data_IF_788252584765
#
_entry.id   IF_788252584765
#
_cell.length_a   1.000
_cell.length_b   1.000
_cell.length_c   1.000
_cell.angle_alpha   90.00
_cell.angle_beta   90.00
_cell.angle_gamma   90.00
#
_symmetry.space_group_name_H-M   'P 1'
#
loop_
_entity.id
_entity.type
_entity.pdbx_description
1 polymer ?
#
# COMPACT_ATOMS: atom_id res chain seq x y z
N UNK A 1 18.51 64.74 -20.99
CA UNK A 1 19.67 64.39 -21.60
C UNK A 1 20.05 63.23 -20.63
N UNK A 2 20.65 61.64 -21.04
CA UNK A 2 20.56 60.90 -20.66
C UNK A 2 21.83 60.40 -20.86
N UNK A 3 23.31 60.62 -20.10
CA UNK A 3 24.10 59.69 -21.00
C UNK A 3 24.62 58.41 -20.09
N UNK A 4 23.96 57.06 -21.15
CA UNK A 4 24.20 55.85 -20.46
C UNK A 4 25.43 55.33 -21.06
N UNK A 5 26.58 55.43 -20.34
CA UNK A 5 27.66 55.26 -20.36
C UNK A 5 27.98 53.34 -21.14
N UNK A 6 28.10 53.28 -21.40
CA UNK A 6 28.53 51.51 -22.08
C UNK A 6 29.77 51.22 -22.44
N UNK A 7 29.76 50.91 -21.28
CA UNK A 7 31.54 50.06 -20.71
C UNK A 7 31.29 48.01 -21.81
N UNK A 8 31.69 48.47 -22.65
CA UNK A 8 31.78 46.94 -22.97
C UNK A 8 32.44 46.19 -22.19
N UNK A 9 32.56 44.95 -21.49
CA UNK A 9 33.59 44.26 -20.65
C UNK A 9 34.19 43.57 -21.42
N UNK A 10 35.51 43.65 -21.12
CA UNK A 10 36.07 42.77 -21.79
C UNK A 10 35.72 40.95 -21.50
N UNK A 11 35.97 40.31 -22.72
CA UNK A 11 35.96 39.19 -22.49
C UNK A 11 36.88 37.98 -22.49
N UNK A 12 37.36 38.70 -21.55
CA UNK A 12 38.79 38.07 -20.64
C UNK A 12 38.20 38.04 -19.10
N UNK A 13 36.76 38.76 -19.01
CA UNK A 13 36.33 38.92 -17.51
C UNK A 13 35.35 37.82 -17.47
N UNK A 14 34.83 37.26 -18.26
CA UNK A 14 33.71 36.16 -18.85
C UNK A 14 34.39 35.12 -17.87
N UNK A 15 35.31 34.43 -18.26
CA UNK A 15 35.71 33.11 -16.93
C UNK A 15 35.84 33.77 -15.76
N UNK A 16 36.04 34.83 -15.12
CA UNK A 16 36.40 35.61 -14.13
C UNK A 16 34.99 35.38 -12.82
N UNK A 17 33.85 35.66 -14.25
CA UNK A 17 32.35 36.10 -13.99
C UNK A 17 31.53 34.95 -13.39
N UNK A 18 32.05 33.62 -14.39
CA UNK A 18 31.64 32.85 -14.08
C UNK A 18 31.95 31.83 -12.87
N UNK A 19 33.38 32.16 -12.36
CA UNK A 19 33.59 31.11 -11.54
C UNK A 19 33.21 31.96 -10.21
N UNK A 20 32.98 33.38 -9.54
CA UNK A 20 32.45 33.82 -8.92
C UNK A 20 30.65 33.70 -8.97
N UNK A 21 30.39 33.73 -10.19
CA UNK A 21 28.92 32.66 -9.77
C UNK A 21 28.60 31.48 -9.41
N UNK A 22 29.84 30.86 -10.12
CA UNK A 22 29.79 29.24 -9.76
C UNK A 22 30.20 29.27 -7.49
N UNK A 23 30.76 29.83 -7.13
CA UNK A 23 30.86 29.78 -5.80
C UNK A 23 29.98 30.63 -5.08
N UNK A 24 29.09 31.74 -5.63
CA UNK A 24 27.69 32.05 -5.23
C UNK A 24 27.19 31.48 -5.07
N UNK A 25 26.89 30.53 -6.19
CA UNK A 25 25.75 29.42 -6.40
C UNK A 25 25.35 28.60 -5.68
N UNK A 26 27.08 27.97 -5.25
CA UNK A 26 27.45 27.16 -4.36
C UNK A 26 26.69 27.62 -2.64
N UNK A 27 27.51 28.64 -2.36
CA UNK A 27 27.16 29.40 -1.21
C UNK A 27 25.36 29.82 -0.71
N UNK A 28 24.52 29.87 -1.94
CA UNK A 28 23.32 30.07 -1.91
C UNK A 28 22.43 28.66 -1.57
N UNK A 29 23.18 27.95 -2.48
CA UNK A 29 22.48 26.08 -2.30
C UNK A 29 22.79 25.52 -0.61
N UNK A 30 23.44 25.56 -0.37
CA UNK A 30 24.23 25.40 0.71
C UNK A 30 23.53 25.94 1.90
N UNK A 31 22.53 27.39 1.70
CA UNK A 31 22.27 28.21 3.00
C UNK A 31 21.05 28.33 2.80
N UNK A 32 20.24 27.62 1.49
CA UNK A 32 18.88 28.13 1.93
C UNK A 32 18.13 26.53 1.95
N UNK A 33 18.49 25.51 2.47
CA UNK A 33 18.12 24.40 2.97
C UNK A 33 18.84 23.93 4.21
N UNK A 34 18.59 24.69 5.12
CA UNK A 34 18.23 24.46 6.31
C UNK A 34 17.26 24.61 6.82
N UNK A 35 16.32 23.26 7.46
CA UNK A 35 15.06 23.31 8.15
C UNK A 35 14.97 23.53 9.14
N UNK A 36 14.28 24.34 9.58
CA UNK A 36 14.35 24.70 11.19
C UNK A 36 14.08 23.65 12.58
N UNK A 37 15.17 23.64 12.91
CA UNK A 37 15.21 22.39 14.15
C UNK A 37 14.11 23.50 15.29
N UNK A 38 13.09 22.06 15.82
CA UNK A 38 12.55 22.12 17.03
C UNK A 38 12.51 21.42 17.83
N UNK A 39 13.71 21.01 18.77
CA UNK A 39 14.31 20.39 19.75
C UNK A 39 13.97 19.37 20.42
N UNK A 40 14.73 17.90 20.03
CA UNK A 40 14.78 16.96 20.89
C UNK A 40 15.96 15.75 20.69
N UNK A 41 16.90 16.24 21.72
CA UNK A 41 18.17 15.73 21.79
C UNK A 41 18.60 14.32 21.90
N UNK A 42 19.54 14.22 21.74
CA UNK A 42 20.55 12.85 22.06
C UNK A 42 20.47 11.91 21.13
N UNK A 43 21.70 11.51 20.15
CA UNK A 43 23.34 11.05 20.89
C UNK A 43 24.22 10.91 19.95
N UNK A 44 25.40 11.28 20.55
CA UNK A 44 27.02 11.00 20.06
C UNK A 44 27.88 11.61 18.71
N UNK A 45 28.80 12.55 19.34
CA UNK A 45 29.89 12.39 19.39
C UNK A 45 30.95 11.75 18.00
N UNK A 46 31.38 12.68 17.30
CA UNK A 46 32.89 12.84 16.93
C UNK A 46 33.25 11.19 16.53
N UNK A 47 33.83 12.04 14.92
CA UNK A 47 34.62 11.03 14.52
C UNK A 47 35.92 12.14 13.92
N UNK A 48 37.14 12.13 14.87
CA UNK A 48 38.48 12.72 14.24
C UNK A 48 39.26 12.08 12.89
N UNK A 49 39.68 12.29 12.18
CA UNK A 49 40.52 11.46 10.87
C UNK A 49 41.81 11.30 12.00
N UNK A 50 42.83 11.02 11.17
CA UNK A 50 44.17 10.72 10.95
C UNK A 50 45.20 9.35 11.38
N UNK A 51 45.62 8.54 10.83
CA UNK A 51 46.32 8.52 9.50
C UNK A 51 46.78 7.26 9.19
N UNK A 52 47.66 6.93 8.01
CA UNK A 52 49.06 6.74 7.27
C UNK A 52 48.65 5.71 6.21
N UNK A 53 50.21 5.90 4.92
CA UNK A 53 49.98 7.05 3.90
C UNK A 53 50.31 6.21 2.38
N UNK A 54 50.32 7.21 1.14
CA UNK A 54 50.46 6.55 -0.17
C UNK A 54 52.38 7.32 0.08
N UNK A 55 53.11 5.95 -0.25
CA UNK A 55 54.23 6.09 -1.02
C UNK A 55 54.44 5.43 -2.66
N UNK A 56 55.23 6.76 -3.81
CA UNK A 56 55.04 6.22 -4.77
C UNK A 56 56.11 4.91 -5.28
N UNK A 57 55.73 4.59 -6.57
CA UNK A 57 56.75 4.64 -7.75
C UNK A 57 56.33 3.96 -9.22
N UNK A 58 56.60 4.92 -10.26
CA UNK A 58 56.56 4.27 -11.88
C UNK A 58 56.37 3.13 -12.18
N UNK A 59 55.70 2.84 -13.53
CA UNK A 59 56.86 2.78 -14.51
C UNK A 59 55.66 2.71 -15.98
N UNK A 60 56.01 3.14 -16.76
CA UNK A 60 55.10 3.35 -18.12
C UNK A 60 55.56 2.26 -19.31
N UNK A 61 54.86 2.16 -19.97
CA UNK A 61 54.50 1.18 -21.31
C UNK A 61 55.04 -0.18 -21.29
N UNK A 62 53.64 -0.75 -21.78
CA UNK A 62 53.65 -2.12 -22.65
C UNK A 62 52.41 -2.01 -23.69
N UNK A 63 52.68 -2.40 -25.02
CA UNK A 63 51.28 -2.28 -25.57
C UNK A 63 50.66 -3.66 -25.72
N UNK A 64 49.26 -3.19 -26.06
CA UNK A 64 48.14 -4.14 -27.07
C UNK A 64 48.44 -5.97 -26.69
N UNK A 65 47.27 -6.26 -25.99
CA UNK A 65 46.97 -7.60 -25.81
C UNK A 65 45.51 -7.47 -24.93
N UNK A 66 44.63 -6.96 -25.06
CA UNK A 66 43.22 -6.67 -24.52
C UNK A 66 41.64 -5.86 -24.92
N UNK A 67 41.87 -6.33 -26.52
CA UNK A 67 40.50 -6.02 -27.19
C UNK A 67 39.80 -7.13 -27.78
N UNK A 68 40.46 -8.10 -28.15
CA UNK A 68 39.46 -9.17 -28.46
C UNK A 68 37.94 -9.81 -28.12
N UNK A 69 39.07 -9.96 -26.44
CA UNK A 69 38.00 -10.38 -25.15
C UNK A 69 36.68 -10.06 -25.13
N UNK A 70 36.97 -8.46 -24.57
CA UNK A 70 36.25 -7.28 -25.07
C UNK A 70 34.52 -7.37 -26.12
N UNK A 71 35.37 -7.24 -27.42
CA UNK A 71 34.38 -7.32 -28.49
C UNK A 71 33.84 -8.63 -28.39
N UNK A 72 33.85 -9.97 -27.86
CA UNK A 72 33.45 -11.66 -27.84
C UNK A 72 32.20 -11.08 -26.99
N UNK A 73 32.55 -10.26 -26.04
CA UNK A 73 31.60 -10.42 -24.98
C UNK A 73 30.33 -9.21 -25.08
N UNK A 74 30.71 -8.45 -26.04
CA UNK A 74 29.75 -7.54 -26.49
C UNK A 74 28.97 -8.16 -27.69
N UNK A 75 29.51 -9.37 -28.07
CA UNK A 75 29.02 -10.25 -29.00
C UNK A 75 28.21 -10.85 -28.65
N UNK A 76 28.21 -11.68 -27.41
CA UNK A 76 27.62 -12.80 -26.78
C UNK A 76 26.39 -12.14 -26.30
N UNK A 77 26.79 -10.63 -25.80
CA UNK A 77 25.55 -10.47 -25.14
C UNK A 77 24.53 -9.74 -26.09
N UNK A 78 24.89 -9.73 -27.31
CA UNK A 78 23.74 -9.16 -28.36
C UNK A 78 23.08 -10.07 -28.56
N UNK A 79 23.74 -11.55 -29.03
CA UNK A 79 22.81 -12.65 -28.89
C UNK A 79 22.32 -13.25 -27.56
N UNK A 80 22.31 -12.52 -26.89
CA UNK A 80 21.55 -13.34 -25.84
C UNK A 80 20.16 -12.02 -25.98
N UNK A 81 20.25 -10.74 -26.05
CA UNK A 81 19.15 -9.89 -26.34
C UNK A 81 18.45 -10.40 -27.32
N UNK A 82 19.08 -10.74 -28.53
CA UNK A 82 18.22 -11.02 -30.15
C UNK A 82 17.38 -12.56 -29.55
N UNK A 83 18.22 -13.27 -28.33
CA UNK A 83 17.38 -14.55 -28.49
C UNK A 83 16.26 -14.48 -27.31
N UNK A 84 16.58 -13.52 -26.62
CA UNK A 84 15.13 -12.77 -25.67
C UNK A 84 13.86 -12.55 -26.56
N UNK A 85 14.57 -11.26 -27.47
CA UNK A 85 13.28 -10.69 -28.35
C UNK A 85 12.93 -11.65 -29.03
N UNK A 86 13.11 -12.79 -29.40
CA UNK A 86 12.47 -14.04 -30.35
C UNK A 86 11.57 -15.27 -29.31
N UNK A 87 12.11 -14.74 -28.01
CA UNK A 87 11.21 -15.18 -27.08
C UNK A 87 9.62 -14.63 -26.69
N UNK A 88 10.26 -13.20 -26.72
CA UNK A 88 9.18 -12.32 -26.38
C UNK A 88 8.11 -12.35 -27.31
N UNK A 89 8.43 -12.31 -28.67
CA UNK A 89 7.52 -11.89 -29.92
C UNK A 89 6.73 -13.74 -30.20
N UNK A 90 7.70 -14.64 -29.63
CA UNK A 90 6.49 -16.11 -29.59
C UNK A 90 6.07 -16.29 -28.35
N UNK A 91 6.01 -15.37 -27.15
CA UNK A 91 5.11 -15.50 -25.82
C UNK A 91 3.96 -14.75 -26.77
N UNK A 92 4.02 -13.57 -27.54
CA UNK A 92 3.44 -12.51 -28.31
C UNK A 92 2.18 -13.28 -29.17
N UNK A 93 2.84 -14.25 -30.24
CA UNK A 93 2.24 -15.03 -30.98
C UNK A 93 1.51 -16.56 -30.21
N UNK A 94 1.88 -16.79 -29.00
CA UNK A 94 1.14 -17.89 -28.01
C UNK A 94 -0.04 -16.93 -27.68
N UNK A 95 -0.08 -15.91 -27.01
CA UNK A 95 -0.86 -14.93 -26.63
C UNK A 95 -2.33 -14.78 -27.80
N UNK A 96 -1.91 -14.21 -28.80
CA UNK A 96 -2.47 -14.23 -29.90
C UNK A 96 -3.88 -15.17 -30.24
N UNK A 97 -2.89 -16.30 -30.22
CA UNK A 97 -3.16 -17.80 -30.70
C UNK A 97 -4.34 -18.04 -28.97
N UNK A 98 -4.02 -17.65 -28.03
CA UNK A 98 -4.93 -18.02 -27.24
C UNK A 98 -5.94 -16.99 -26.51
N UNK A 99 -5.67 -15.70 -27.26
CA UNK A 99 -6.92 -14.88 -27.79
C UNK A 99 -7.73 -15.07 -28.65
N UNK A 100 -7.04 -15.55 -29.77
CA UNK A 100 -8.51 -16.06 -30.71
C UNK A 100 -8.71 -17.29 -30.15
N UNK A 101 -8.26 -18.14 -29.85
CA UNK A 101 -9.31 -19.59 -28.87
C UNK A 101 -9.98 -19.18 -28.44
N UNK A 102 -10.18 -18.15 -27.25
CA UNK A 102 -10.72 -17.28 -26.59
C UNK A 102 -12.44 -16.50 -27.10
N UNK A 103 -11.78 -16.18 -28.50
CA UNK A 103 -12.95 -15.66 -29.35
C UNK A 103 -13.78 -15.94 -29.98
N UNK A 104 -13.46 -17.45 -30.77
CA UNK A 104 -14.29 -18.77 -30.97
C UNK A 104 -15.10 -18.91 -30.30
N UNK A 105 -14.63 -19.06 -28.84
CA UNK A 105 -15.64 -19.62 -27.46
C UNK A 105 -16.65 -18.69 -26.96
N UNK A 106 -16.19 -17.38 -27.57
CA UNK A 106 -17.27 -16.23 -26.99
C UNK A 106 -18.39 -16.57 -27.78
N UNK A 107 -18.49 -17.13 -28.96
CA UNK A 107 -19.77 -16.96 -29.74
C UNK A 107 -20.88 -18.00 -29.42
N UNK A 108 -20.03 -18.86 -28.79
CA UNK A 108 -21.64 -19.74 -28.07
C UNK A 108 -21.63 -19.89 -26.31
N UNK A 109 -21.41 -18.57 -25.47
CA UNK A 109 -21.54 -18.47 -24.31
C UNK A 109 -21.52 -17.05 -23.73
N UNK A 110 -22.96 -16.01 -24.22
CA UNK A 110 -23.11 -15.03 -23.73
C UNK A 110 -23.52 -14.83 -22.26
N UNK A 111 -22.47 -15.57 -21.42
CA UNK A 111 -23.15 -15.76 -20.15
C UNK A 111 -21.45 -15.28 -19.32
N UNK A 112 -21.30 -13.95 -19.87
CA UNK A 112 -20.24 -13.06 -18.96
C UNK A 112 -20.76 -13.73 -17.28
N UNK A 113 -19.38 -14.06 -16.35
CA UNK A 113 -19.32 -14.16 -15.24
C UNK A 113 -19.22 -12.92 -14.74
N UNK A 114 -20.03 -12.21 -14.34
CA UNK A 114 -20.27 -11.52 -13.51
C UNK A 114 -20.08 -12.51 -12.01
N UNK A 115 -18.87 -12.35 -11.43
CA UNK A 115 -18.55 -13.00 -10.11
C UNK A 115 -19.18 -12.24 -9.15
N UNK A 116 -20.57 -12.17 -8.64
CA UNK A 116 -20.97 -12.03 -7.72
C UNK A 116 -20.67 -11.77 -6.41
N UNK A 117 -20.90 -10.63 -5.99
CA UNK A 117 -21.53 -10.13 -4.88
C UNK A 117 -23.24 -10.75 -4.98
N UNK A 118 -23.41 -11.89 -3.76
CA UNK A 118 -24.83 -12.46 -3.74
C UNK A 118 -25.32 -11.08 -3.04
N UNK A 119 -25.64 -10.20 -3.90
CA UNK A 119 -26.94 -9.62 -3.61
C UNK A 119 -27.96 -10.13 -4.19
N UNK A 120 -29.05 -10.09 -3.73
CA UNK A 120 -30.11 -10.78 -4.20
C UNK A 120 -30.71 -10.43 -5.97
N UNK A 121 -30.66 -11.02 -6.81
CA UNK A 121 -31.27 -10.90 -8.34
C UNK A 121 -32.33 -10.34 -8.13
N UNK A 122 -32.69 -9.35 -8.19
CA UNK A 122 -33.74 -8.26 -8.56
C UNK A 122 -33.71 -7.76 -9.73
N UNK A 123 -33.96 -8.69 -10.81
CA UNK A 123 -34.11 -8.41 -12.49
C UNK A 123 -34.05 -6.82 -12.68
N UNK A 124 -33.08 -6.30 -13.39
CA UNK A 124 -33.33 -4.69 -14.21
C UNK A 124 -33.23 -3.72 -13.34
N UNK A 125 -32.79 -3.86 -12.18
CA UNK A 125 -32.97 -2.25 -11.53
C UNK A 125 -31.51 -1.72 -11.52
N UNK A 126 -31.43 -0.52 -11.64
CA UNK A 126 -29.61 0.37 -12.27
C UNK A 126 -29.34 -0.09 -10.77
N UNK A 127 -27.81 -0.64 -10.61
CA UNK A 127 -27.32 -1.08 -9.45
C UNK A 127 -27.05 0.31 -8.65
N UNK A 128 -27.94 0.57 -7.45
CA UNK A 128 -27.15 1.32 -6.58
C UNK A 128 -25.95 1.64 -6.24
N UNK A 129 -25.48 3.26 -6.77
CA UNK A 129 -24.06 3.38 -6.57
C UNK A 129 -23.63 3.41 -4.63
N UNK A 130 -22.78 2.45 -4.25
CA UNK A 130 -22.25 2.63 -3.14
C UNK A 130 -21.86 4.08 -2.82
N UNK A 131 -21.91 4.93 -1.85
CA UNK A 131 -20.63 5.92 -1.20
C UNK A 131 -19.67 5.44 -0.40
N UNK A 132 -19.89 4.76 0.31
CA UNK A 132 -18.72 3.90 1.35
C UNK A 132 -18.49 2.55 0.99
N UNK A 133 -17.80 1.70 0.90
CA UNK A 133 -17.66 -0.11 1.33
C UNK A 133 -16.59 0.05 2.62
N UNK A 134 -16.94 -0.65 3.26
CA UNK A 134 -16.25 -1.07 4.82
C UNK A 134 -16.18 -2.29 4.81
N UNK A 135 -15.09 -3.12 4.39
CA UNK A 135 -14.13 -4.35 4.22
C UNK A 135 -13.82 -4.44 5.99
N UNK A 136 -14.30 -5.56 7.03
CA UNK A 136 -13.73 -6.04 7.79
C UNK A 136 -12.88 -7.04 8.02
N UNK A 137 -11.43 -7.34 7.31
CA UNK A 137 -11.06 -8.31 7.80
C UNK A 137 -11.40 -9.77 9.30
N UNK A 138 -11.16 -10.35 8.59
CA UNK A 138 -11.86 -11.74 10.09
C UNK A 138 -11.18 -13.18 9.47
N UNK A 139 -11.16 -13.98 10.55
CA UNK A 139 -10.71 -15.32 10.59
C UNK A 139 -11.93 -16.28 10.91
N UNK A 140 -11.81 -17.44 10.39
CA UNK A 140 -12.53 -18.90 11.08
C UNK A 140 -13.09 -18.92 12.02
N UNK A 141 -11.79 -18.63 12.81
CA UNK A 141 -11.92 -18.36 14.73
C UNK A 141 -12.66 -17.51 15.18
N UNK A 142 -12.70 -16.29 14.36
CA UNK A 142 -12.95 -14.78 14.98
C UNK A 142 -14.49 -14.66 15.21
N UNK A 143 -15.42 -16.01 15.19
CA UNK A 143 -17.21 -15.78 15.56
C UNK A 143 -16.99 -14.77 16.66
N UNK A 144 -16.39 -15.00 17.80
CA UNK A 144 -16.90 -13.97 19.04
C UNK A 144 -17.05 -12.65 18.90
N UNK A 145 -15.48 -12.48 18.27
CA UNK A 145 -15.14 -10.66 17.39
C UNK A 145 -16.23 -10.28 16.69
N UNK A 146 -16.74 -10.94 16.04
CA UNK A 146 -17.73 -10.44 14.54
C UNK A 146 -18.95 -10.60 15.33
N UNK A 147 -19.30 -11.68 16.67
CA UNK A 147 -20.87 -11.16 17.24
C UNK A 147 -20.49 -9.71 18.05
N UNK A 148 -19.44 -9.41 18.51
CA UNK A 148 -19.31 -8.37 19.27
C UNK A 148 -19.58 -6.87 18.40
N UNK A 149 -18.38 -7.25 17.28
CA UNK A 149 -18.91 -6.09 16.04
C UNK A 149 -20.34 -5.72 15.89
N UNK A 150 -21.07 -6.80 15.53
CA UNK A 150 -22.20 -6.87 15.30
C UNK A 150 -23.71 -6.24 16.32
N UNK A 151 -22.73 -6.21 17.67
CA UNK A 151 -23.64 -6.07 18.89
C UNK A 151 -23.03 -4.66 19.29
N UNK A 152 -22.43 -3.52 18.39
CA UNK A 152 -21.92 -2.55 18.49
C UNK A 152 -21.86 -1.82 17.28
N UNK A 153 -21.20 -1.17 16.71
CA UNK A 153 -20.81 -0.42 15.94
C UNK A 153 -21.64 -0.72 14.41
N UNK A 154 -22.03 -2.41 14.38
CA UNK A 154 -22.47 -2.55 13.01
C UNK A 154 -23.64 -3.37 13.17
N UNK A 155 -24.70 -2.65 12.17
CA UNK A 155 -26.25 -3.08 12.37
C UNK A 155 -26.32 -4.19 11.51
N UNK A 156 -27.54 -4.77 11.78
CA UNK A 156 -27.74 -6.33 11.71
C UNK A 156 -29.21 -6.69 11.03
N UNK A 157 -29.60 -7.35 9.76
CA UNK A 157 -30.57 -7.85 9.88
C UNK A 157 -31.45 -6.37 8.50
N UNK A 158 -32.29 -5.66 8.69
CA UNK A 158 -33.38 -5.45 7.81
C UNK A 158 -32.16 -3.39 8.17
N UNK A 159 -31.86 -3.08 9.29
CA UNK A 159 -31.16 -2.39 9.09
C UNK A 159 -29.64 -1.88 8.47
N UNK A 160 -29.08 -3.42 8.01
CA UNK A 160 -27.90 -3.40 7.23
C UNK A 160 -28.12 -3.55 6.01
N UNK A 161 -29.92 -3.35 5.58
CA UNK A 161 -30.73 -3.02 4.08
C UNK A 161 -30.70 -2.02 4.17
N UNK A 162 -31.20 -1.37 4.90
CA UNK A 162 -31.61 0.20 5.03
C UNK A 162 -30.81 1.15 5.27
N UNK A 163 -29.35 0.93 5.81
CA UNK A 163 -28.25 1.80 5.18
C UNK A 163 -27.45 1.39 3.94
N UNK A 164 -27.47 0.27 3.33
CA UNK A 164 -27.09 -0.10 2.15
C UNK A 164 -27.67 0.55 1.30
N UNK A 165 -29.56 0.83 1.44
CA UNK A 165 -30.27 1.32 0.23
C UNK A 165 -30.08 2.49 0.65
N UNK A 166 -30.40 3.36 1.50
CA UNK A 166 -30.46 4.87 1.80
C UNK A 166 -29.15 5.45 1.87
N UNK A 167 -28.39 4.96 2.50
CA UNK A 167 -27.06 5.94 2.66
C UNK A 167 -25.86 5.37 1.80
N UNK A 168 -26.31 4.53 1.27
CA UNK A 168 -24.86 3.63 0.13
C UNK A 168 -23.80 3.28 1.08
N UNK A 169 -23.85 2.82 2.02
CA UNK A 169 -22.65 2.69 2.59
C UNK A 169 -23.05 1.18 2.98
N UNK A 170 -21.94 0.36 2.28
CA UNK A 170 -22.13 -0.97 2.36
C UNK A 170 -21.15 -1.71 2.90
N UNK A 171 -21.12 -3.09 4.43
CA UNK A 171 -20.46 -3.36 5.36
C UNK A 171 -19.95 -4.56 5.56
N UNK A 172 -18.81 -5.53 5.25
CA UNK A 172 -18.71 -6.69 5.17
C UNK A 172 -17.79 -7.54 5.64
N UNK A 173 -18.00 -8.26 6.20
CA UNK A 173 -16.98 -9.18 7.03
C UNK A 173 -16.08 -9.74 5.75
N UNK A 174 -14.81 -9.78 5.78
CA UNK A 174 -14.20 -10.26 4.47
C UNK A 174 -13.11 -11.17 4.89
N UNK A 175 -13.56 -12.42 4.40
CA UNK A 175 -13.14 -13.80 4.38
C UNK A 175 -12.71 -15.02 3.36
N UNK A 176 -11.36 -14.85 3.18
CA UNK A 176 -11.55 -16.31 1.96
C UNK A 176 -12.01 -17.66 2.54
N UNK A 177 -11.38 -18.62 1.53
CA UNK A 177 -12.00 -19.72 1.80
C UNK A 177 -10.63 -20.42 2.07
N UNK A 178 -11.14 -21.67 2.95
CA UNK A 178 -9.98 -22.78 3.94
C UNK A 178 -9.08 -23.32 2.98
N UNK A 179 -8.31 -23.62 3.15
CA UNK A 179 -7.09 -24.27 2.62
C UNK A 179 -7.65 -25.59 1.91
N UNK A 180 -8.45 -26.07 2.51
CA UNK A 180 -9.46 -27.63 1.85
C UNK A 180 -10.71 -27.12 1.29
N UNK A 181 -10.59 -27.40 0.46
CA UNK A 181 -12.17 -26.97 -0.12
C UNK A 181 -13.44 -27.98 0.40
N UNK A 182 -14.38 -26.86 0.74
CA UNK A 182 -15.17 -27.62 1.29
C UNK A 182 -15.20 -27.89 2.92
N UNK A 183 -14.11 -27.33 3.22
CA UNK A 183 -14.30 -27.85 4.62
C UNK A 183 -15.14 -27.71 5.96
N UNK A 184 -15.18 -27.72 7.21
CA UNK A 184 -16.29 -27.66 8.22
C UNK A 184 -16.27 -26.40 8.70
N UNK A 185 -14.79 -25.85 8.50
CA UNK A 185 -14.50 -24.09 8.96
C UNK A 185 -15.65 -23.30 7.56
N UNK A 186 -15.15 -23.82 6.33
CA UNK A 186 -15.97 -22.79 5.34
C UNK A 186 -17.69 -23.04 5.41
N UNK A 187 -18.35 -24.32 5.42
CA UNK A 187 -19.60 -24.85 5.86
C UNK A 187 -20.12 -23.78 7.06
N UNK A 188 -18.99 -23.55 8.36
CA UNK A 188 -19.66 -22.72 9.53
C UNK A 188 -19.92 -21.47 8.97
N UNK A 189 -18.98 -20.61 8.06
CA UNK A 189 -18.93 -19.04 7.52
C UNK A 189 -20.01 -18.94 6.74
N UNK A 190 -20.52 -20.49 5.74
CA UNK A 190 -21.81 -20.75 4.98
C UNK A 190 -23.37 -20.67 5.79
N UNK A 191 -22.93 -21.07 6.78
CA UNK A 191 -24.30 -21.34 7.98
C UNK A 191 -24.34 -19.68 8.50
N UNK A 192 -23.09 -19.02 8.95
CA UNK A 192 -23.68 -17.70 9.60
C UNK A 192 -23.99 -16.75 8.48
N UNK A 193 -23.15 -17.10 7.57
CA UNK A 193 -23.72 -15.96 6.78
C UNK A 193 -24.93 -16.12 5.61
N UNK A 194 -25.51 -17.32 5.71
CA UNK A 194 -27.17 -17.77 5.78
C UNK A 194 -27.89 -17.07 6.62
N UNK A 195 -27.77 -16.61 7.64
CA UNK A 195 -28.41 -15.69 8.75
C UNK A 195 -28.05 -14.96 9.42
N UNK A 196 -27.15 -13.87 8.92
CA UNK A 196 -26.50 -12.46 8.98
C UNK A 196 -26.40 -11.85 7.22
N UNK A 197 -26.08 -12.59 6.56
CA UNK A 197 -25.78 -11.32 4.92
C UNK A 197 -25.08 -11.02 5.44
N UNK A 198 -23.92 -10.94 6.20
CA UNK A 198 -23.21 -9.99 6.00
C UNK A 198 -21.08 -10.20 5.62
N UNK A 199 -21.53 -11.64 4.92
CA UNK A 199 -20.31 -11.72 4.61
C UNK A 199 -19.85 -11.26 3.09
N UNK A 200 -18.28 -10.70 2.72
CA UNK A 200 -18.22 -11.10 1.49
C UNK A 200 -16.80 -12.15 1.66
N UNK A 201 -16.97 -13.54 0.69
CA UNK A 201 -16.14 -14.52 0.60
C UNK A 201 -15.38 -14.13 -0.66
N UNK A 202 -14.25 -13.98 -0.49
CA UNK A 202 -13.15 -13.74 -1.57
C UNK A 202 -12.47 -14.94 -1.90
N UNK A 203 -12.98 -15.20 -3.74
CA UNK A 203 -12.24 -16.48 -4.14
C UNK A 203 -10.80 -15.83 -4.17
N UNK A 204 -10.18 -16.79 -3.86
CA UNK A 204 -8.63 -16.54 -4.49
C UNK A 204 -8.27 -18.02 -5.55
N UNK A 205 -8.21 -17.08 -6.61
CA UNK A 205 -7.61 -17.92 -7.74
C UNK A 205 -6.38 -18.01 -7.66
N UNK A 206 -5.62 -18.34 -7.41
CA UNK A 206 -4.02 -18.86 -7.40
C UNK A 206 -3.70 -20.11 -6.35
N UNK A 207 -3.00 -20.92 -7.06
CA UNK A 207 -2.63 -21.93 -6.82
C UNK A 207 -1.94 -21.30 -5.21
N UNK A 208 -2.20 -22.16 -3.92
CA UNK A 208 -1.27 -21.79 -2.91
C UNK A 208 -0.21 -22.50 -3.10
N UNK A 209 0.89 -21.95 -3.06
CA UNK A 209 2.48 -22.70 -2.94
C UNK A 209 2.52 -22.34 -1.40
N UNK A 210 2.87 -23.22 -1.09
CA UNK A 210 3.06 -24.11 0.26
C UNK A 210 4.22 -22.87 0.83
N UNK A 211 3.60 -21.54 1.35
CA UNK A 211 4.79 -20.53 2.40
C UNK A 211 5.05 -21.56 3.57
N UNK A 212 5.94 -22.52 3.40
CA UNK A 212 6.18 -22.59 4.42
C UNK A 212 6.92 -21.40 5.10
N UNK A 213 6.73 -20.42 6.04
CA UNK A 213 6.88 -19.75 7.30
C UNK A 213 7.91 -20.29 7.99
N UNK A 214 9.48 -20.61 7.17
CA UNK A 214 10.24 -20.80 8.29
C UNK A 214 10.98 -19.45 8.16
N UNK A 215 10.89 -18.72 9.24
CA UNK A 215 11.18 -17.52 9.44
C UNK A 215 12.59 -17.65 10.15
N UNK A 216 13.87 -16.64 9.11
CA UNK A 216 14.92 -16.44 10.23
C UNK A 216 14.39 -15.19 10.84
N UNK A 217 14.48 -15.18 12.08
CA UNK A 217 14.18 -14.25 13.78
C UNK A 217 13.18 -13.92 14.07
N UNK A 218 12.46 -15.27 14.35
CA UNK A 218 11.13 -14.36 15.55
C UNK A 218 10.17 -13.55 16.05
N UNK A 219 10.48 -12.37 15.14
CA UNK A 219 9.49 -11.29 14.98
C UNK A 219 8.13 -11.77 13.47
N UNK A 220 6.55 -11.27 14.11
CA UNK A 220 5.12 -11.37 14.02
C UNK A 220 5.27 -11.32 12.28
N UNK A 221 6.36 -10.40 11.97
CA UNK A 221 5.88 -9.55 10.65
C UNK A 221 6.85 -9.20 9.82
N UNK A 222 8.06 -10.68 9.94
CA UNK A 222 8.88 -10.24 9.17
C UNK A 222 9.12 -10.51 7.75
N UNK A 223 9.62 -10.07 6.89
CA UNK A 223 9.51 -9.62 5.00
C UNK A 223 10.66 -10.17 4.62
N UNK A 224 10.81 -11.28 3.96
CA UNK A 224 11.50 -11.95 3.19
C UNK A 224 12.58 -11.08 2.50
N UNK A 225 11.78 -10.52 1.49
CA UNK A 225 12.06 -9.07 0.48
C UNK A 225 12.40 -8.10 1.33
N UNK A 226 12.64 -7.82 2.38
CA UNK A 226 12.54 -6.33 3.46
C UNK A 226 13.96 -5.62 2.66
N UNK A 227 14.97 -5.96 2.14
CA UNK A 227 15.79 -5.81 1.06
C UNK A 227 15.60 -4.82 0.00
N UNK A 228 14.07 -4.65 -0.33
CA UNK A 228 13.78 -3.80 -1.23
C UNK A 228 13.34 -2.65 -0.90
N UNK A 229 12.99 -2.62 0.27
CA UNK A 229 12.62 -1.31 0.74
C UNK A 229 13.16 -0.17 1.42
N UNK A 230 14.82 -1.13 1.05
CA UNK A 230 16.00 0.11 2.02
C UNK A 230 16.88 -0.81 2.98
N UNK A 231 17.80 -0.40 3.86
CA UNK A 231 18.39 -0.36 4.47
C UNK A 231 18.07 -0.80 6.01
N UNK A 232 18.62 -1.99 6.83
CA UNK A 232 17.90 -2.14 8.15
C UNK A 232 17.88 -1.05 8.97
N UNK A 233 16.92 -0.75 9.76
CA UNK A 233 16.29 0.12 10.77
C UNK A 233 14.90 1.15 10.07
N UNK A 234 14.60 0.38 9.31
CA UNK A 234 12.91 0.98 9.11
C UNK A 234 12.75 1.72 8.43
N UNK A 235 13.79 2.54 7.64
CA UNK A 235 13.45 3.54 6.50
C UNK A 235 12.69 3.06 5.39
N UNK A 236 10.73 2.78 5.88
CA UNK A 236 10.00 2.50 4.79
C UNK A 236 9.37 3.81 4.12
N UNK A 237 8.96 3.33 2.70
CA UNK A 237 8.25 4.20 1.80
C UNK A 237 6.96 4.80 3.07
N UNK A 238 6.64 5.62 2.93
CA UNK A 238 5.23 5.92 3.23
C UNK A 238 3.95 4.95 3.13
N UNK A 239 3.37 3.86 4.01
CA UNK A 239 2.43 3.35 4.15
C UNK A 239 1.44 3.57 5.18
N UNK A 240 -0.06 3.34 4.55
CA UNK A 240 -0.83 3.61 6.19
C UNK A 240 -0.77 2.17 7.05
N UNK A 241 0.11 2.18 8.27
CA UNK A 241 -0.01 1.57 9.22
C UNK A 241 -1.06 1.68 10.09
N UNK A 242 -1.72 0.15 10.75
CA UNK A 242 -2.67 0.29 11.86
C UNK A 242 -3.78 -0.49 11.59
N UNK A 243 -4.44 0.36 12.32
CA UNK A 243 -5.62 -0.92 12.08
C UNK A 243 -7.38 -0.52 10.85
N UNK A 244 -6.66 0.50 9.74
CA UNK A 244 -7.98 1.26 9.34
C UNK A 244 -7.37 1.82 8.35
N UNK A 245 -7.74 1.75 7.42
CA UNK A 245 -7.03 2.98 6.22
C UNK A 245 -8.52 2.62 4.85
N UNK A 246 -8.41 3.97 4.02
CA UNK A 246 -9.26 4.43 3.26
C UNK A 246 -8.68 4.53 1.88
N UNK A 247 -8.94 3.74 1.08
CA UNK A 247 -9.22 4.56 -0.32
C UNK A 247 -9.79 4.78 -1.45
N UNK A 248 -9.62 5.76 -2.10
CA UNK A 248 -10.48 6.41 -2.77
C UNK A 248 -11.69 5.23 -4.26
N UNK A 249 -12.29 5.33 -4.78
CA UNK A 249 -12.85 4.49 -6.07
C UNK A 249 -11.88 4.02 -6.89
N UNK A 250 -10.89 5.34 -7.10
CA UNK A 250 -10.01 5.41 -8.33
C UNK A 250 -8.73 4.51 -8.11
N UNK A 251 -8.37 5.21 -6.42
CA UNK A 251 -7.42 3.48 -6.33
C UNK A 251 -7.53 2.12 -6.22
N UNK A 252 -9.24 1.94 -5.50
CA UNK A 252 -9.35 0.47 -5.70
C UNK A 252 -9.78 0.02 -7.10
N UNK A 253 -9.92 0.70 -7.99
CA UNK A 253 -10.29 0.54 -9.31
C UNK A 253 -8.95 0.15 -10.15
N UNK A 254 -8.40 1.19 -10.05
CA UNK A 254 -6.57 0.89 -9.95
C UNK A 254 -6.15 -0.42 -9.57
N UNK A 255 -6.21 -0.91 -8.34
CA UNK A 255 -5.51 -2.28 -7.72
C UNK A 255 -6.29 -3.16 -8.33
N UNK A 256 -7.62 -2.96 -8.91
CA UNK A 256 -8.68 -4.18 -9.37
C UNK A 256 -7.82 -4.56 -11.31
N UNK A 257 -7.89 -3.62 -11.97
CA UNK A 257 -7.18 -3.38 -13.09
C UNK A 257 -6.14 -4.08 -13.39
N UNK A 258 -4.90 -3.90 -12.65
CA UNK A 258 -3.19 -4.18 -12.43
C UNK A 258 -3.13 -5.07 -11.05
N UNK A 259 -4.21 -5.99 -10.44
CA UNK A 259 -3.74 -7.13 -9.76
C UNK A 259 -2.80 -8.03 -10.28
N UNK A 260 -3.28 -8.28 -11.57
CA UNK A 260 -1.50 -9.80 -11.91
C UNK A 260 -0.31 -8.96 -12.07
N UNK A 261 -0.23 -7.43 -11.64
CA UNK A 261 1.42 -6.91 -12.03
C UNK A 261 1.55 -6.87 -10.42
N UNK A 262 0.91 -6.35 -9.71
CA UNK A 262 0.84 -5.74 -8.30
C UNK A 262 1.73 -7.00 -7.27
N UNK A 263 3.04 -6.36 -7.30
CA UNK A 263 3.60 -7.59 -5.94
C UNK A 263 3.01 -7.67 -4.74
N UNK A 264 2.82 -9.03 -4.55
CA UNK A 264 2.00 -8.97 -2.73
C UNK A 264 3.39 -9.14 -1.56
N UNK A 265 3.53 -8.43 -0.77
CA UNK A 265 4.52 -8.80 0.68
C UNK A 265 3.67 -9.78 1.35
N UNK A 266 4.29 -10.41 2.34
CA UNK A 266 3.90 -10.96 3.88
C UNK A 266 3.09 -10.03 5.14
N UNK A 267 3.34 -9.04 4.51
CA UNK A 267 2.73 -7.86 5.01
C UNK A 267 1.34 -7.02 4.21
N UNK A 268 0.24 -6.74 4.40
CA UNK A 268 -0.57 -6.12 3.65
C UNK A 268 -0.99 -5.00 3.52
N UNK A 269 -0.23 -4.58 4.73
CA UNK A 269 0.11 -2.79 4.24
C UNK A 269 0.97 -2.25 3.65
N UNK A 270 1.73 -2.76 3.72
CA UNK A 270 3.00 -3.32 3.05
C UNK A 270 2.79 -3.08 1.45
N UNK A 271 2.03 -4.16 1.11
CA UNK A 271 1.50 -4.46 0.07
C UNK A 271 0.80 -3.14 -0.80
N UNK A 272 -0.28 -3.05 0.11
CA UNK A 272 -1.21 -1.75 -0.01
C UNK A 272 -0.39 -0.62 -0.99
N UNK A 273 0.73 -0.24 0.70
CA UNK A 273 1.27 1.15 0.29
C UNK A 273 2.53 0.93 -0.97
N UNK A 274 2.90 -0.52 -1.55
CA UNK A 274 4.24 -0.76 -2.28
C UNK A 274 3.16 -0.03 -3.78
N UNK A 275 1.76 -0.79 -3.89
CA UNK A 275 1.28 -0.46 -5.23
C UNK A 275 1.34 1.24 -5.59
N UNK A 276 1.00 2.44 -4.42
CA UNK A 276 0.69 3.51 -4.81
C UNK A 276 2.40 4.34 -4.81
N UNK A 277 3.39 3.87 -4.50
CA UNK A 277 5.09 4.22 -4.91
C UNK A 277 4.56 4.96 -5.79
N UNK A 278 4.46 4.27 -7.25
CA UNK A 278 4.60 4.80 -8.85
C UNK A 278 3.61 5.42 -9.00
N UNK A 279 2.57 6.00 -7.89
CA UNK A 279 1.49 6.78 -8.74
C UNK A 279 1.36 8.60 -7.74
N UNK A 280 0.66 9.58 -8.43
CA UNK A 280 0.63 10.68 -7.66
C UNK A 280 -0.46 10.20 -7.12
N UNK A 281 -0.22 10.03 -5.58
CA UNK A 281 -1.47 9.96 -5.01
C UNK A 281 -1.38 10.94 -3.28
N UNK A 282 -2.06 11.37 -2.95
CA UNK A 282 -2.07 12.33 -1.83
C UNK A 282 -2.01 11.68 -0.70
N UNK A 283 -1.27 11.16 0.12
CA UNK A 283 -1.36 10.68 1.73
C UNK A 283 -1.98 11.53 2.36
N UNK A 284 -3.08 11.27 2.85
CA UNK A 284 -3.81 12.16 4.03
C UNK A 284 -3.35 11.19 5.46
N UNK A 285 -2.65 12.03 6.50
CA UNK A 285 -2.72 11.24 7.80
C UNK A 285 -3.68 12.22 8.80
N UNK A 286 -4.61 11.42 9.02
CA UNK A 286 -5.52 12.21 9.51
C UNK A 286 -5.43 11.38 11.21
N UNK A 287 -5.05 11.70 12.03
CA UNK A 287 -4.95 11.81 13.63
C UNK A 287 -6.11 11.19 14.14
N UNK A 288 -7.88 11.27 14.00
CA UNK A 288 -8.74 10.90 14.14
C UNK A 288 -9.14 9.73 13.96
N UNK A 289 -8.05 8.48 13.10
CA UNK A 289 -8.37 7.57 12.55
C UNK A 289 -7.37 6.67 13.79
N UNK A 290 -6.52 7.21 14.60
CA UNK A 290 -5.28 6.94 15.27
C UNK A 290 -5.44 7.02 16.74
N UNK A 291 -6.93 6.95 17.65
CA UNK A 291 -6.96 6.96 19.00
C UNK A 291 -6.77 6.11 19.78
N UNK A 292 -5.85 6.70 21.11
CA UNK A 292 -5.95 5.51 22.09
C UNK A 292 -7.46 4.95 22.87
N UNK A 293 -7.50 3.67 22.85
CA UNK A 293 -8.85 3.43 24.20
C UNK A 293 -9.00 4.33 25.02
N UNK A 294 -10.28 4.32 25.89
CA UNK A 294 -10.56 5.36 27.36
C UNK A 294 -9.34 4.78 28.22
N UNK A 295 -9.11 6.53 28.71
CA UNK A 295 -9.87 7.60 28.37
C UNK A 295 -9.21 8.05 27.18
N UNK A 296 -8.40 7.98 26.39
CA UNK A 296 -7.92 9.18 25.51
C UNK A 296 -9.52 9.67 24.71
N UNK A 297 -9.90 8.75 23.89
CA UNK A 297 -10.78 8.55 23.00
C UNK A 297 -12.23 9.33 23.75
N UNK A 298 -12.43 9.29 25.13
CA UNK A 298 -13.37 9.82 25.45
C UNK A 298 -13.08 11.49 25.91
N UNK A 299 -11.52 11.68 26.36
CA UNK A 299 -11.40 12.90 26.43
C UNK A 299 -11.31 13.74 24.70
N UNK A 300 -10.94 13.11 23.59
CA UNK A 300 -11.01 13.83 22.74
C UNK A 300 -12.40 13.95 21.68
N UNK A 301 -13.04 13.09 22.61
CA UNK A 301 -14.62 13.40 21.97
C UNK A 301 -15.12 14.77 23.08
N UNK A 302 -14.85 14.66 23.59
CA UNK A 302 -15.02 15.66 24.50
C UNK A 302 -14.62 17.18 24.37
N UNK A 303 -13.49 16.86 23.54
CA UNK A 303 -12.81 18.15 23.02
C UNK A 303 -13.41 18.49 21.64
N UNK A 304 -14.56 17.99 21.06
CA UNK A 304 -14.96 17.80 19.52
C UNK A 304 -13.98 17.37 18.78
N UNK A 305 -13.06 16.26 19.27
CA UNK A 305 -12.06 15.84 17.91
C UNK A 305 -12.79 14.27 18.32
N UNK A 306 -13.66 14.21 17.21
CA UNK A 306 -14.28 12.64 17.90
C UNK A 306 -13.12 11.75 16.54
N UNK A 307 -12.79 10.42 17.37
CA UNK A 307 -12.18 9.64 17.01
C UNK A 307 -12.88 8.70 16.13
N UNK A 308 -12.46 8.22 14.92
CA UNK A 308 -13.17 7.22 13.65
C UNK A 308 -12.68 5.74 14.39
N UNK A 309 -11.48 5.71 15.22
CA UNK A 309 -10.81 4.55 15.38
C UNK A 309 -10.49 4.58 16.83
N UNK A 310 -10.24 3.53 17.34
CA UNK A 310 -9.84 3.40 18.71
C UNK A 310 -9.21 2.18 18.69
N UNK A 311 -7.72 2.22 19.55
CA UNK A 311 -6.51 1.20 19.24
C UNK A 311 -5.78 1.36 20.54
N UNK A 312 -5.22 -0.17 21.10
CA UNK A 312 -4.44 -0.45 21.73
C UNK A 312 -3.05 -0.70 21.13
N UNK A 313 -1.64 0.09 21.38
CA UNK A 313 -0.55 -0.26 20.58
C UNK A 313 0.30 -1.51 21.34
N UNK A 314 -0.17 -2.02 22.56
CA UNK A 314 0.17 -3.46 22.90
C UNK A 314 -0.40 -4.45 21.90
N UNK A 315 -1.69 -4.25 21.72
CA UNK A 315 -1.89 -5.97 21.22
C UNK A 315 -2.41 -5.32 19.88
N UNK A 316 -1.61 -4.15 19.24
CA UNK A 316 -2.13 -4.04 17.16
C UNK A 316 -3.45 -4.32 17.72
N UNK A 317 -4.16 -3.42 18.10
CA UNK A 317 -6.26 -3.73 18.02
C UNK A 317 -6.30 -3.17 18.94
N UNK A 318 -7.58 -3.30 19.63
CA UNK A 318 -8.32 -3.70 20.88
C UNK A 318 -7.96 -5.15 21.74
N UNK A 319 -6.91 -4.83 23.02
CA UNK A 319 -6.75 -5.77 23.56
C UNK A 319 -7.90 -6.35 23.67
N UNK A 320 -8.01 -7.70 23.86
CA UNK A 320 -9.23 -8.64 24.53
C UNK A 320 -10.61 -8.06 23.86
N UNK A 321 -10.33 -7.63 22.79
CA UNK A 321 -11.83 -7.14 21.32
C UNK A 321 -12.95 -7.49 22.04
N UNK A 322 -12.58 -9.13 22.32
CA UNK A 322 -14.62 -9.49 22.41
C UNK A 322 -15.25 -8.87 23.54
N UNK A 323 -14.21 -8.89 24.12
CA UNK A 323 -15.50 -8.33 25.81
C UNK A 323 -14.96 -6.66 25.36
N UNK A 324 -14.20 -5.71 25.01
CA UNK A 324 -13.87 -4.56 25.11
C UNK A 324 -13.94 -3.68 24.44
N UNK A 325 -14.74 -3.90 23.62
CA UNK A 325 -15.19 -3.31 22.30
C UNK A 325 -16.35 -2.78 22.67
N UNK A 326 -17.05 -3.30 23.40
CA UNK A 326 -18.45 -3.29 24.05
C UNK A 326 -18.19 -1.77 24.86
N UNK A 327 -17.34 -1.83 25.49
CA UNK A 327 -16.95 -1.20 26.52
C UNK A 327 -16.56 0.32 26.04
N UNK A 328 -15.44 0.19 25.43
CA UNK A 328 -14.60 1.16 24.42
C UNK A 328 -16.23 1.62 23.27
N UNK A 329 -16.71 1.63 22.84
CA UNK A 329 -18.23 1.76 22.39
C UNK A 329 -19.01 2.11 22.95
N UNK A 330 -19.15 2.22 24.45
CA UNK A 330 -20.20 2.50 24.91
C UNK A 330 -19.52 4.07 25.38
N UNK A 331 -18.58 4.21 25.59
CA UNK A 331 -17.62 5.65 26.14
C UNK A 331 -17.53 6.42 25.02
N UNK A 332 -16.79 5.78 24.06
CA UNK A 332 -16.20 7.00 22.65
C UNK A 332 -17.32 6.75 21.41
N UNK A 333 -18.11 6.23 20.86
CA UNK A 333 -19.07 6.38 20.09
C UNK A 333 -20.04 7.72 19.96
N UNK A 334 -20.87 8.27 18.80
CA UNK A 334 -20.98 9.53 18.58
C UNK A 334 -22.77 8.70 18.84
N UNK A 335 -23.25 7.73 19.61
CA UNK A 335 -24.68 7.78 19.55
C UNK A 335 -25.16 7.04 18.54
N UNK A 336 -26.52 6.29 18.64
CA UNK A 336 -27.08 5.34 17.69
C UNK A 336 -27.75 6.20 16.32
N UNK A 337 -27.99 7.55 16.50
CA UNK A 337 -28.70 8.60 15.55
C UNK A 337 -27.86 9.02 14.89
N UNK A 338 -26.47 9.01 15.72
CA UNK A 338 -25.51 9.94 14.91
C UNK A 338 -25.50 9.58 12.92
N UNK A 339 -25.67 7.97 12.80
CA UNK A 339 -25.44 7.63 11.68
C UNK A 339 -26.69 7.85 10.61
N UNK A 340 -27.67 7.58 11.36
CA UNK A 340 -29.17 8.49 9.70
C UNK A 340 -29.40 9.56 9.90
N UNK A 341 -28.78 10.63 11.16
CA UNK A 341 -29.29 11.82 11.29
C UNK A 341 -28.13 12.55 10.29
N UNK A 342 -26.80 11.90 9.83
CA UNK A 342 -25.90 12.37 8.81
C UNK A 342 -26.46 12.65 7.76
N UNK A 343 -26.23 13.73 6.90
CA UNK A 343 -26.14 14.69 5.71
C UNK A 343 -24.85 14.27 4.62
N UNK A 344 -24.95 13.69 3.64
CA UNK A 344 -23.93 12.77 3.05
C UNK A 344 -24.05 13.44 1.50
#
# INVERSE_FOLDING_TARGET
MKNRNNQRVSAKWIPIICIVSFFLGVLFTNRIWEPPESNGQLISSRSHDQELPLVSNDCATKKSERNEDALQEVYRTHEAIQNLDKSVEMLKMELAVTQSSRELDSSANERTSDVLIPFHNHDGLPKKKAFIVIGINTAFSSRKRRDSIRQTWMPQGEKLVQLEQEKGIVVRFMIGHSATSDSILDRAIDSENAQHKDFLRLVYSAPLLPGIVQSPENVKYHEPEYWKFGEEGNKYFRHATGQIYAISKDLAAYISINQPILHKYANEDVSLGSWFIGLEVVHIDDRNMCCGTPPDCEWKAQAGNVCVASFDWRCSGICNSVAKIKYVHSRCAEGDEALWSAAF
#
